data_IF_847005361311
#
_entry.id   IF_847005361311
#
_cell.length_a   1.000
_cell.length_b   1.000
_cell.length_c   1.000
_cell.angle_alpha   90.00
_cell.angle_beta   90.00
_cell.angle_gamma   90.00
#
_symmetry.space_group_name_H-M   'P 1'
#
loop_
_entity.id
_entity.type
_entity.pdbx_description
1 polymer ?
#
# COMPACT_ATOMS: atom_id res chain seq x y z
N UNK A 1 -17.88 31.68 9.07
CA UNK A 1 -17.47 32.80 8.39
C UNK A 1 -17.31 31.88 6.84
N UNK A 2 -17.80 32.37 5.75
CA UNK A 2 -17.30 31.18 4.27
C UNK A 2 -15.95 31.36 4.33
N UNK A 3 -16.00 29.94 3.69
CA UNK A 3 -14.08 30.12 3.85
C UNK A 3 -13.99 31.00 2.23
N UNK A 4 -12.75 31.76 2.56
CA UNK A 4 -12.31 32.59 1.14
C UNK A 4 -11.19 31.28 0.42
N UNK A 5 -11.19 30.20 0.03
CA UNK A 5 -11.03 29.28 -1.21
C UNK A 5 -12.08 29.83 -2.49
N UNK A 6 -10.62 29.95 -3.37
CA UNK A 6 -10.69 29.88 -4.80
C UNK A 6 -10.05 28.54 -5.45
N UNK A 7 -10.18 28.46 -6.08
CA UNK A 7 -9.84 27.37 -7.56
C UNK A 7 -8.00 27.16 -7.31
N UNK A 8 -7.61 28.72 -7.66
CA UNK A 8 -6.75 28.82 -7.71
C UNK A 8 -5.79 28.69 -6.49
N UNK A 9 -6.37 28.41 -5.22
CA UNK A 9 -5.79 28.53 -4.11
C UNK A 9 -5.99 26.94 -3.38
N UNK A 10 -6.83 26.23 -4.27
CA UNK A 10 -6.82 24.56 -3.75
C UNK A 10 -5.91 24.27 -3.62
N UNK A 11 -4.82 24.08 -4.61
CA UNK A 11 -3.54 23.91 -4.72
C UNK A 11 -2.43 24.72 -3.98
N UNK A 12 -1.68 24.14 -2.75
CA UNK A 12 -0.64 24.48 -1.96
C UNK A 12 0.63 24.76 -2.84
N UNK A 13 1.11 26.04 -2.94
CA UNK A 13 2.35 25.54 -4.10
C UNK A 13 3.80 24.76 -3.14
N UNK A 14 3.77 24.04 -1.91
CA UNK A 14 4.32 23.11 -1.31
C UNK A 14 4.42 21.83 -2.15
N UNK A 15 3.11 21.28 -2.64
CA UNK A 15 2.49 20.43 -3.30
C UNK A 15 3.51 19.93 -5.10
N UNK A 16 3.55 21.51 -5.66
CA UNK A 16 3.92 22.03 -6.68
C UNK A 16 5.47 21.52 -6.45
N UNK A 17 6.05 22.04 -5.64
CA UNK A 17 7.32 22.02 -5.73
C UNK A 17 8.00 20.83 -5.50
N UNK A 18 7.27 19.81 -4.52
CA UNK A 18 8.02 18.63 -4.07
C UNK A 18 7.53 17.83 -4.79
N UNK A 19 6.43 17.59 -5.83
CA UNK A 19 6.16 16.73 -6.99
C UNK A 19 7.23 17.34 -7.99
N UNK A 20 7.86 18.81 -8.22
CA UNK A 20 9.02 18.36 -9.41
C UNK A 20 10.19 18.10 -9.31
N UNK A 21 10.39 18.43 -7.54
CA UNK A 21 11.56 17.50 -7.09
C UNK A 21 11.72 15.77 -7.11
N UNK A 22 10.80 15.46 -6.50
CA UNK A 22 10.27 13.93 -6.70
C UNK A 22 10.15 13.16 -8.60
N UNK A 23 9.46 13.92 -9.37
CA UNK A 23 9.44 13.81 -10.87
C UNK A 23 10.93 13.74 -10.96
N UNK A 24 11.58 14.46 -11.09
CA UNK A 24 13.61 14.65 -11.63
C UNK A 24 13.88 13.37 -11.00
N UNK A 25 13.83 13.03 -9.89
CA UNK A 25 14.11 12.48 -9.55
C UNK A 25 13.69 11.18 -10.33
N UNK A 26 12.54 10.76 -10.30
CA UNK A 26 11.83 9.67 -10.62
C UNK A 26 12.42 9.06 -12.23
N UNK A 27 12.19 10.23 -12.97
CA UNK A 27 12.67 10.27 -14.51
C UNK A 27 14.09 9.63 -14.35
N UNK A 28 15.16 10.34 -13.74
CA UNK A 28 16.56 9.84 -13.56
C UNK A 28 16.49 8.43 -13.57
N UNK A 29 15.61 7.86 -12.45
CA UNK A 29 15.68 6.58 -12.11
C UNK A 29 15.16 5.30 -13.32
N UNK A 30 13.83 6.23 -13.93
CA UNK A 30 13.22 5.58 -15.07
C UNK A 30 14.31 5.35 -16.06
N UNK A 31 14.75 6.23 -16.33
CA UNK A 31 16.03 6.60 -17.25
C UNK A 31 16.66 5.11 -17.36
N UNK A 32 17.25 5.39 -16.02
CA UNK A 32 18.59 3.91 -15.40
C UNK A 32 18.26 3.13 -15.72
N UNK A 33 16.76 2.11 -15.32
CA UNK A 33 16.18 1.56 -15.26
C UNK A 33 15.89 0.72 -16.81
N UNK A 34 15.64 1.79 -17.64
CA UNK A 34 15.08 1.79 -19.24
C UNK A 34 16.81 1.12 -20.10
N UNK A 35 17.88 2.04 -19.10
CA UNK A 35 19.33 1.78 -20.02
C UNK A 35 19.74 0.09 -19.40
N UNK A 36 19.32 -0.49 -18.73
CA UNK A 36 19.81 -1.54 -17.92
C UNK A 36 19.29 -2.76 -18.73
N UNK A 37 18.52 -2.90 -19.67
CA UNK A 37 17.27 -3.33 -19.82
C UNK A 37 16.89 -4.42 -18.61
N UNK A 38 17.31 -5.00 -18.18
CA UNK A 38 17.32 -5.87 -16.56
C UNK A 38 16.43 -5.72 -15.74
N UNK A 39 16.15 -4.20 -15.96
CA UNK A 39 15.23 -3.52 -14.90
C UNK A 39 13.47 -3.39 -15.47
N UNK A 40 13.35 -3.77 -16.80
CA UNK A 40 12.41 -3.46 -17.50
C UNK A 40 11.19 -4.44 -17.13
N UNK A 41 11.36 -5.80 -17.57
CA UNK A 41 10.71 -7.16 -17.38
C UNK A 41 10.33 -6.94 -15.67
N UNK A 42 11.09 -6.51 -14.14
CA UNK A 42 10.36 -6.16 -13.14
C UNK A 42 9.60 -5.14 -12.81
N UNK A 43 10.32 -4.10 -13.51
CA UNK A 43 9.20 -2.75 -13.32
C UNK A 43 7.81 -3.09 -14.35
N UNK A 44 7.60 -3.98 -15.15
CA UNK A 44 6.65 -4.74 -15.88
C UNK A 44 5.64 -5.43 -14.78
N UNK A 45 6.33 -6.42 -14.65
CA UNK A 45 5.89 -7.77 -13.48
C UNK A 45 5.24 -6.57 -12.57
N UNK A 46 5.90 -5.25 -11.86
CA UNK A 46 5.38 -4.88 -10.62
C UNK A 46 4.18 -4.14 -11.10
N UNK A 47 3.92 -3.30 -12.44
CA UNK A 47 2.87 -3.01 -12.85
C UNK A 47 1.56 -3.74 -13.00
N UNK A 48 2.10 -4.87 -13.61
CA UNK A 48 0.35 -6.32 -13.84
C UNK A 48 0.13 -6.57 -12.83
N UNK A 49 1.21 -6.68 -11.54
CA UNK A 49 0.52 -6.81 -9.83
C UNK A 49 -0.31 -5.83 -9.71
N UNK A 50 0.93 -4.58 -9.31
CA UNK A 50 -0.46 -3.25 -8.67
C UNK A 50 -1.71 -3.01 -9.59
N UNK A 51 -1.77 -3.72 -11.25
CA UNK A 51 -3.09 -3.45 -12.25
C UNK A 51 -3.70 -4.45 -11.48
N UNK A 52 -3.55 -6.26 -11.43
CA UNK A 52 -4.35 -7.08 -11.11
C UNK A 52 -4.73 -6.70 -9.71
N UNK A 53 -4.22 -6.33 -8.64
CA UNK A 53 -4.07 -6.12 -7.10
C UNK A 53 -5.30 -4.97 -7.46
N UNK A 54 -5.31 -4.07 -7.82
CA UNK A 54 -6.21 -3.19 -7.53
C UNK A 54 -7.78 -3.37 -8.48
N UNK A 55 -7.74 -4.21 -9.62
CA UNK A 55 -8.68 -4.74 -10.26
C UNK A 55 -9.50 -5.59 -9.26
N UNK A 56 -8.99 -6.87 -8.38
CA UNK A 56 -9.09 -7.38 -7.61
C UNK A 56 -9.88 -6.30 -6.04
N UNK A 57 -9.53 -5.37 -5.93
CA UNK A 57 -10.17 -4.59 -4.81
C UNK A 57 -10.94 -3.79 -5.36
N UNK A 58 -11.66 -3.71 -6.76
CA UNK A 58 -12.64 -2.86 -7.15
C UNK A 58 -13.87 -4.35 -7.33
N UNK A 59 -13.40 -5.34 -7.65
CA UNK A 59 -14.76 -6.53 -8.17
C UNK A 59 -14.53 -6.87 -6.66
N UNK A 60 -13.97 -6.83 -5.45
CA UNK A 60 -14.44 -6.70 -3.74
C UNK A 60 -15.63 -5.88 -3.66
N UNK A 61 -15.10 -4.53 -4.07
CA UNK A 61 -15.77 -3.13 -3.00
C UNK A 61 -17.47 -3.06 -4.47
N UNK A 62 -16.93 -4.14 -5.33
CA UNK A 62 -18.78 -3.63 -6.83
C UNK A 62 -19.52 -4.58 -6.04
N UNK A 63 -18.42 -5.96 -5.29
CA UNK A 63 -19.35 -7.31 -4.91
C UNK A 63 -20.17 -6.94 -3.57
N UNK A 64 -19.29 -6.58 -2.51
CA UNK A 64 -19.71 -6.53 -1.60
C UNK A 64 -19.42 -5.15 -0.73
N UNK A 65 -19.73 -4.14 -1.19
CA UNK A 65 -20.19 -3.00 -0.59
C UNK A 65 -21.69 -2.68 -1.24
N UNK A 66 -22.15 -0.92 -0.55
CA UNK A 66 -23.46 -0.57 -0.97
C UNK A 66 -23.20 0.50 -2.09
N UNK A 67 -23.46 0.25 -3.42
CA UNK A 67 -23.07 1.44 -4.65
C UNK A 67 -24.33 2.41 -3.83
N UNK A 68 -23.68 4.07 -4.17
CA UNK A 68 -24.34 5.39 -3.46
C UNK A 68 -25.31 5.68 -4.86
N UNK A 69 -26.65 5.04 -4.91
CA UNK A 69 -27.09 5.79 -6.11
C UNK A 69 -28.27 6.40 -5.50
N UNK A 70 -28.97 7.14 -6.51
CA UNK A 70 -30.32 7.82 -5.89
C UNK A 70 -31.41 6.85 -5.25
N UNK A 71 -31.74 5.60 -5.53
CA UNK A 71 -32.24 4.47 -5.49
C UNK A 71 -32.19 3.49 -3.91
N UNK A 72 -30.78 3.89 -3.84
CA UNK A 72 -29.86 2.88 -2.89
C UNK A 72 -29.81 4.17 -1.70
N UNK A 73 -29.05 5.14 -1.41
CA UNK A 73 -28.69 5.93 -0.38
C UNK A 73 -28.98 7.62 -1.24
N UNK A 74 -29.85 7.86 -1.46
CA UNK A 74 -30.74 9.15 -1.91
C UNK A 74 -29.85 10.40 -1.48
N UNK A 75 -29.72 10.84 -0.05
CA UNK A 75 -29.40 11.88 0.57
C UNK A 75 -27.99 11.63 0.65
N UNK A 76 -26.61 10.60 0.48
CA UNK A 76 -25.65 10.41 0.45
C UNK A 76 -25.68 10.69 -0.96
N UNK A 77 -25.87 10.29 -2.07
CA UNK A 77 -25.60 10.28 -3.39
C UNK A 77 -26.00 11.94 -3.60
N UNK A 78 -27.14 12.46 -3.28
CA UNK A 78 -27.32 14.11 -3.44
C UNK A 78 -26.16 14.98 -2.87
N UNK A 79 -25.26 14.80 -2.08
CA UNK A 79 -24.41 15.53 -0.92
C UNK A 79 -23.44 14.87 -2.17
N UNK A 80 -22.87 13.67 -2.61
CA UNK A 80 -21.65 13.63 -3.45
C UNK A 80 -21.90 13.96 -5.07
N UNK A 81 -23.22 14.73 -5.73
CA UNK A 81 -23.05 15.05 -6.69
C UNK A 81 -22.63 16.30 -6.19
N UNK A 82 -23.66 16.79 -5.07
CA UNK A 82 -23.07 18.29 -4.62
C UNK A 82 -21.82 18.59 -4.76
N UNK A 83 -20.68 18.11 -4.06
CA UNK A 83 -19.51 18.12 -3.81
C UNK A 83 -18.73 17.65 -5.19
N UNK A 84 -19.38 16.88 -6.25
CA UNK A 84 -18.69 16.86 -7.54
C UNK A 84 -18.80 18.13 -8.42
N UNK A 85 -19.70 18.50 -7.86
CA UNK A 85 -20.28 20.10 -8.48
C UNK A 85 -19.46 21.11 -8.33
N UNK A 86 -19.34 21.18 -7.19
CA UNK A 86 -18.35 22.05 -5.84
C UNK A 86 -16.88 21.97 -6.46
N UNK A 87 -16.78 21.50 -7.11
CA UNK A 87 -15.36 20.65 -7.20
C UNK A 87 -15.16 20.66 -8.31
N UNK A 88 -16.17 21.06 -9.77
CA UNK A 88 -16.01 21.05 -10.82
C UNK A 88 -15.80 20.05 -11.78
N UNK A 89 -16.47 18.43 -11.06
CA UNK A 89 -16.61 17.36 -11.82
C UNK A 89 -17.67 16.95 -12.99
N UNK A 90 -18.29 17.50 -13.66
CA UNK A 90 -19.26 17.87 -14.36
C UNK A 90 -19.25 16.56 -15.42
N UNK A 91 -18.14 15.87 -16.12
CA UNK A 91 -18.34 14.96 -17.02
C UNK A 91 -18.46 13.61 -16.46
N UNK A 92 -16.90 13.27 -15.41
CA UNK A 92 -17.10 12.10 -15.24
C UNK A 92 -17.07 12.09 -13.57
N UNK A 93 -18.24 12.16 -13.18
CA UNK A 93 -18.41 11.67 -11.93
C UNK A 93 -17.38 9.72 -11.25
N UNK A 94 -17.08 10.07 -10.24
CA UNK A 94 -16.44 8.94 -9.63
C UNK A 94 -17.52 7.87 -8.97
N UNK A 95 -17.78 6.68 -9.06
CA UNK A 95 -18.37 5.91 -7.90
C UNK A 95 -18.63 6.05 -6.80
N UNK A 96 -19.57 6.40 -5.90
CA UNK A 96 -19.56 6.20 -4.74
C UNK A 96 -19.89 4.97 -3.67
N UNK A 97 -18.94 4.46 -3.31
CA UNK A 97 -19.21 3.10 -2.24
C UNK A 97 -19.18 3.14 -0.90
N UNK A 98 -20.20 2.62 0.19
CA UNK A 98 -19.98 2.68 1.29
C UNK A 98 -19.93 0.95 1.47
N UNK A 99 -18.41 0.71 2.74
CA UNK A 99 -18.12 -0.42 2.69
C UNK A 99 -18.38 -0.54 4.59
N UNK A 100 -18.31 -1.62 4.77
CA UNK A 100 -18.56 -1.89 6.95
C UNK A 100 -17.37 -2.53 6.49
N UNK A 101 -16.55 -2.00 7.22
CA UNK A 101 -14.84 -1.92 7.88
C UNK A 101 -15.23 -2.58 9.64
N UNK A 102 -16.06 -2.92 10.00
CA UNK A 102 -15.70 -2.94 11.55
C UNK A 102 -15.09 -2.16 12.24
N UNK A 103 -16.37 -1.08 12.37
CA UNK A 103 -15.94 0.26 13.28
C UNK A 103 -14.68 0.95 12.58
N UNK A 104 -13.71 0.20 11.71
CA UNK A 104 -12.87 1.64 11.41
C UNK A 104 -13.21 2.53 10.51
N UNK A 105 -12.88 3.75 10.74
CA UNK A 105 -12.31 5.00 9.91
C UNK A 105 -11.66 5.09 9.02
N UNK A 106 -12.17 4.97 7.90
CA UNK A 106 -11.46 4.77 6.74
C UNK A 106 -12.40 5.84 5.31
N UNK A 107 -11.57 6.18 4.65
CA UNK A 107 -12.25 7.01 3.13
C UNK A 107 -11.18 6.47 1.99
N UNK A 108 -11.20 6.28 1.18
CA UNK A 108 -10.08 6.31 0.38
C UNK A 108 -10.88 6.68 -1.50
N UNK A 109 -10.13 7.24 -2.39
CA UNK A 109 -10.09 7.65 -3.52
C UNK A 109 -9.34 6.54 -4.19
N UNK A 110 -10.09 5.94 -5.45
CA UNK A 110 -8.87 4.59 -6.47
C UNK A 110 -9.29 5.33 -7.42
N UNK A 111 -8.41 4.35 -8.57
CA UNK A 111 -8.52 4.38 -9.89
C UNK A 111 -8.34 3.11 -10.53
N UNK A 112 -9.29 2.30 -11.53
CA UNK A 112 -8.89 1.64 -12.26
C UNK A 112 -9.92 1.09 -13.60
N UNK A 113 -8.94 1.04 -14.84
CA UNK A 113 -9.45 0.85 -16.20
C UNK A 113 -9.84 2.59 -16.76
N UNK A 114 -9.60 3.74 -16.06
CA UNK A 114 -10.31 4.56 -16.70
C UNK A 114 -11.19 5.07 -15.46
N UNK A 115 -11.44 4.88 -14.97
CA UNK A 115 -12.91 4.60 -14.34
C UNK A 115 -12.18 5.04 -12.39
N UNK A 116 -13.10 6.15 -11.99
CA UNK A 116 -12.62 6.39 -10.76
C UNK A 116 -13.57 6.13 -9.61
N UNK A 117 -13.78 5.65 -8.57
CA UNK A 117 -13.93 5.18 -7.15
C UNK A 117 -13.67 6.27 -5.78
N UNK A 118 -14.88 6.07 -5.10
CA UNK A 118 -14.52 6.75 -3.77
C UNK A 118 -15.31 5.83 -2.97
N UNK A 119 -14.75 5.12 -1.80
CA UNK A 119 -15.12 3.98 -0.72
C UNK A 119 -14.82 5.06 0.47
N UNK A 120 -16.19 5.12 1.30
CA UNK A 120 -16.15 5.41 2.49
C UNK A 120 -16.79 4.24 3.18
N UNK A 121 -16.25 4.58 4.50
CA UNK A 121 -16.85 3.70 5.27
C UNK A 121 -17.94 3.69 6.21
N UNK A 122 -18.85 3.04 6.69
CA UNK A 122 -20.09 3.07 7.40
C UNK A 122 -20.05 3.97 8.53
N UNK A 123 -18.90 3.37 9.32
CA UNK A 123 -18.52 4.14 10.50
C UNK A 123 -19.02 5.86 10.56
N UNK A 124 -17.87 6.41 9.00
CA UNK A 124 -18.06 7.34 8.89
C UNK A 124 -19.46 8.15 8.71
N UNK A 125 -20.17 7.30 8.05
CA UNK A 125 -21.72 7.78 8.05
C UNK A 125 -22.58 7.87 9.51
N UNK A 126 -22.15 7.15 10.52
CA UNK A 126 -22.69 7.05 11.48
C UNK A 126 -22.43 8.09 12.39
N UNK A 127 -20.76 8.75 11.78
CA UNK A 127 -20.51 9.56 12.90
C UNK A 127 -20.61 10.65 11.80
N UNK A 128 -20.83 11.42 10.89
CA UNK A 128 -20.75 12.55 10.43
C UNK A 128 -22.52 13.04 9.78
N UNK A 129 -23.19 12.15 9.28
CA UNK A 129 -24.27 11.69 8.60
C UNK A 129 -23.79 12.39 7.25
N UNK A 130 -25.24 11.57 6.25
CA UNK A 130 -24.93 11.61 4.82
C UNK A 130 -24.99 13.23 4.58
N UNK A 131 -26.16 13.82 4.98
CA UNK A 131 -26.08 14.84 4.34
C UNK A 131 -25.32 16.59 5.49
N UNK A 132 -24.43 16.19 5.47
CA UNK A 132 -23.76 17.33 6.37
C UNK A 132 -22.77 17.74 5.87
N UNK A 133 -22.31 18.95 6.35
CA UNK A 133 -20.87 19.62 5.62
C UNK A 133 -19.92 18.76 6.48
N UNK A 134 -19.61 18.20 7.45
CA UNK A 134 -18.81 17.20 7.65
C UNK A 134 -18.61 16.12 6.66
N UNK A 135 -19.72 15.62 5.86
CA UNK A 135 -19.36 14.19 5.01
C UNK A 135 -18.82 15.58 3.52
N UNK A 136 -19.21 16.65 3.44
CA UNK A 136 -19.19 17.35 2.39
C UNK A 136 -17.43 17.33 2.82
N UNK A 137 -16.86 17.62 3.45
CA UNK A 137 -15.85 17.78 3.66
C UNK A 137 -14.63 16.17 3.23
N UNK A 138 -15.25 15.56 4.16
CA UNK A 138 -14.78 13.81 3.86
C UNK A 138 -14.66 13.60 2.20
N UNK A 139 -15.92 13.78 1.32
CA UNK A 139 -15.94 13.22 0.46
C UNK A 139 -15.23 14.24 -0.95
N UNK A 140 -14.82 15.96 -0.40
CA UNK A 140 -14.19 16.49 -1.27
C UNK A 140 -12.59 16.70 -1.06
N UNK A 141 -12.40 16.04 -0.05
CA UNK A 141 -10.95 15.20 0.35
C UNK A 141 -10.64 13.93 -0.67
N UNK A 142 -10.81 13.28 -0.77
CA UNK A 142 -11.25 12.46 -1.31
C UNK A 142 -11.37 12.54 -2.90
N UNK A 143 -12.35 13.16 -3.20
CA UNK A 143 -12.40 13.82 -4.71
C UNK A 143 -10.97 14.73 -5.07
N UNK A 144 -10.64 15.38 -3.95
CA UNK A 144 -9.18 15.95 -4.20
C UNK A 144 -8.14 14.88 -4.64
N UNK A 145 -8.04 14.36 -3.96
CA UNK A 145 -6.96 12.91 -4.98
C UNK A 145 -7.15 13.14 -5.72
N UNK A 146 -8.99 12.30 -6.45
CA UNK A 146 -8.30 12.20 -7.84
C UNK A 146 -8.43 13.12 -9.04
N UNK A 147 -9.23 14.61 -8.39
CA UNK A 147 -8.72 15.83 -9.22
C UNK A 147 -7.63 16.13 -9.56
N UNK A 148 -6.98 16.12 -8.61
CA UNK A 148 -5.36 15.74 -8.57
C UNK A 148 -4.31 14.75 -9.02
N UNK A 149 -5.06 14.21 -9.11
CA UNK A 149 -4.14 12.71 -10.15
C UNK A 149 -3.32 11.95 -9.03
N UNK A 150 -3.27 12.00 -7.53
CA UNK A 150 -2.36 11.90 -6.61
C UNK A 150 -2.05 10.75 -7.26
N UNK A 151 -3.14 9.55 -7.48
CA UNK A 151 -2.92 8.08 -7.52
C UNK A 151 -1.97 7.60 -9.02
N UNK A 152 -2.43 8.32 -9.95
CA UNK A 152 -1.14 8.61 -10.95
C UNK A 152 0.09 8.93 -10.73
N UNK A 153 0.44 9.57 -10.38
CA UNK A 153 1.28 10.82 -9.56
C UNK A 153 2.00 9.73 -8.25
N UNK A 154 1.99 9.27 -7.42
CA UNK A 154 2.13 8.13 -6.91
C UNK A 154 2.74 7.09 -7.28
N UNK A 155 2.17 6.41 -8.43
CA UNK A 155 2.86 5.42 -9.32
C UNK A 155 3.96 5.81 -9.82
N UNK A 156 3.99 6.90 -11.03
CA UNK A 156 4.97 7.74 -11.62
C UNK A 156 6.39 8.06 -10.78
N UNK A 157 6.00 8.17 -9.28
CA UNK A 157 6.91 9.07 -8.33
C UNK A 157 7.52 7.60 -7.41
N UNK A 158 7.32 6.43 -7.79
CA UNK A 158 7.76 5.35 -6.90
C UNK A 158 8.61 5.56 -7.01
N UNK A 159 9.36 5.53 -7.76
CA UNK A 159 11.57 5.52 -7.44
C UNK A 159 11.54 6.63 -6.27
N UNK A 160 11.07 8.37 -6.58
CA UNK A 160 11.55 8.99 -5.56
C UNK A 160 11.10 8.81 -4.11
N UNK A 161 9.78 7.99 -4.23
CA UNK A 161 9.53 7.49 -2.60
C UNK A 161 10.13 6.90 -1.88
N UNK A 162 11.60 6.25 -2.55
CA UNK A 162 12.57 5.84 -1.41
C UNK A 162 13.40 6.84 -1.31
N UNK A 163 13.49 7.58 -2.01
CA UNK A 163 14.75 8.95 -1.54
C UNK A 163 14.09 9.66 0.13
N UNK A 164 14.88 9.41 0.88
CA UNK A 164 14.41 10.04 2.03
C UNK A 164 14.00 11.19 2.06
N UNK A 165 13.00 11.12 3.11
CA UNK A 165 11.91 12.07 3.48
C UNK A 165 11.42 12.88 2.00
N UNK A 166 11.96 12.73 1.10
CA UNK A 166 11.05 13.44 0.03
C UNK A 166 10.04 12.72 -0.81
N UNK A 167 9.54 11.55 -0.71
CA UNK A 167 7.88 11.11 -0.91
C UNK A 167 7.31 11.15 0.41
N UNK A 168 7.49 11.18 1.33
CA UNK A 168 6.61 11.54 2.32
C UNK A 168 6.42 12.71 2.39
N UNK A 169 7.55 14.29 2.29
CA UNK A 169 7.19 15.23 2.04
C UNK A 169 6.31 15.43 0.92
N UNK A 170 6.16 14.96 -0.14
CA UNK A 170 4.96 15.27 -1.30
C UNK A 170 3.87 14.62 -0.68
N UNK A 171 3.78 13.56 -0.12
CA UNK A 171 2.68 13.11 0.31
C UNK A 171 1.81 14.23 1.18
N UNK A 172 2.55 14.37 1.94
CA UNK A 172 1.30 15.43 3.75
C UNK A 172 1.54 16.80 2.49
N UNK A 173 2.16 17.36 1.94
CA UNK A 173 1.29 18.41 0.78
C UNK A 173 0.46 18.00 -0.62
N UNK A 174 0.37 16.82 -0.72
CA UNK A 174 -0.95 16.59 -1.21
C UNK A 174 -2.02 16.64 -0.49
N UNK A 175 -1.93 15.74 0.85
CA UNK A 175 -2.76 15.44 1.99
C UNK A 175 -3.60 17.14 2.16
N UNK A 176 -2.37 17.77 2.33
CA UNK A 176 -2.90 19.66 2.50
C UNK A 176 -3.69 20.20 1.40
N UNK A 177 -3.48 19.67 0.11
CA UNK A 177 -4.33 20.29 -0.68
C UNK A 177 -5.65 19.78 -0.89
N UNK A 178 -5.49 18.51 -0.46
CA UNK A 178 -6.80 17.81 -0.48
C UNK A 178 -7.50 18.03 1.18
N UNK A 179 -7.33 18.61 1.93
CA UNK A 179 -8.02 19.02 2.99
C UNK A 179 -8.66 20.52 2.74
N UNK A 180 -7.69 21.43 1.17
CA UNK A 180 -8.65 22.49 1.17
C UNK A 180 -9.60 21.80 0.08
N UNK A 181 -9.63 21.14 -0.65
CA UNK A 181 -10.80 20.76 -1.46
C UNK A 181 -12.26 19.94 -0.73
N UNK A 182 -11.88 19.37 0.61
CA UNK A 182 -12.69 19.29 1.16
C UNK A 182 -13.34 20.43 1.97
N UNK A 183 -12.30 21.30 2.87
CA UNK A 183 -12.61 22.73 3.16
C UNK A 183 -13.88 23.51 2.33
N UNK A 184 -13.59 23.43 0.92
CA UNK A 184 -14.17 24.19 -0.20
C UNK A 184 -15.62 23.23 -0.29
N UNK A 185 -15.47 22.26 -0.04
CA UNK A 185 -16.83 21.20 -0.19
C UNK A 185 -17.50 21.28 0.72
N UNK A 186 -17.37 21.47 1.85
CA UNK A 186 -17.85 21.98 3.28
C UNK A 186 -18.05 23.60 3.43
N UNK A 187 -17.64 24.05 2.92
CA UNK A 187 -18.32 26.04 3.01
C UNK A 187 -17.42 26.33 3.76
N UNK A 188 -17.20 25.94 5.18
CA UNK A 188 -16.82 26.75 6.62
C UNK A 188 -15.74 25.39 7.06
N UNK A 189 -15.17 26.11 8.14
CA UNK A 189 -13.94 25.81 9.12
C UNK A 189 -14.37 24.89 9.51
N UNK A 190 -15.34 25.20 10.54
CA UNK A 190 -15.96 24.42 11.83
C UNK A 190 -16.41 23.16 11.56
N UNK A 191 -16.95 22.75 10.46
CA UNK A 191 -17.51 21.43 10.43
C UNK A 191 -16.09 20.17 9.81
N UNK A 192 -15.46 21.51 8.55
CA UNK A 192 -13.98 20.80 8.27
C UNK A 192 -13.28 20.39 9.43
N UNK A 193 -12.91 21.13 10.43
CA UNK A 193 -12.10 20.53 11.52
C UNK A 193 -12.77 19.31 12.61
N UNK A 194 -14.37 19.22 12.68
CA UNK A 194 -14.93 18.24 13.25
C UNK A 194 -15.34 17.17 12.61
N UNK A 195 -15.15 17.05 11.12
CA UNK A 195 -14.45 15.38 10.55
C UNK A 195 -13.11 15.40 10.63
N UNK A 196 -12.09 16.17 10.88
CA UNK A 196 -10.71 15.30 11.32
C UNK A 196 -10.65 15.46 12.65
N UNK A 197 -11.90 16.13 13.60
CA UNK A 197 -11.66 15.72 14.72
C UNK A 197 -12.56 13.74 14.95
N UNK A 198 -13.55 13.77 14.19
CA UNK A 198 -13.84 12.17 14.23
C UNK A 198 -12.88 11.22 14.17
N UNK A 199 -11.47 11.54 12.85
CA UNK A 199 -10.82 10.56 12.92
C UNK A 199 -9.61 11.09 14.33
N UNK A 200 -9.84 11.55 14.87
CA UNK A 200 -8.52 11.90 16.11
C UNK A 200 -9.28 10.90 17.07
N UNK A 201 -10.74 10.64 17.47
CA UNK A 201 -11.62 10.57 18.64
C UNK A 201 -12.60 9.98 18.55
N UNK A 202 -12.90 9.90 17.43
CA UNK A 202 -14.43 8.52 16.91
C UNK A 202 -15.56 9.42 17.32
N UNK A 203 -16.35 8.81 17.02
CA UNK A 203 -17.67 9.42 16.99
C UNK A 203 -18.27 10.26 18.53
N UNK A 204 -17.73 9.84 19.45
CA UNK A 204 -18.32 10.25 20.79
C UNK A 204 -17.91 11.17 21.72
N UNK A 205 -16.64 11.28 21.15
CA UNK A 205 -15.39 12.40 21.91
C UNK A 205 -15.36 13.59 20.94
N UNK A 206 -15.36 13.39 19.13
CA UNK A 206 -15.07 14.35 18.43
C UNK A 206 -16.14 15.86 18.40
N UNK A 207 -17.64 15.45 18.69
CA UNK A 207 -18.73 17.02 18.89
C UNK A 207 -18.35 17.32 20.27
N UNK A 208 -17.61 16.61 21.44
CA UNK A 208 -17.06 17.33 22.60
C UNK A 208 -15.82 18.00 22.70
N UNK A 209 -14.90 17.36 21.73
CA UNK A 209 -13.78 18.41 21.18
C UNK A 209 -13.46 19.60 21.24
N UNK A 210 -12.62 20.49 21.51
CA UNK A 210 -12.46 21.81 21.08
C UNK A 210 -11.43 21.56 20.22
N UNK A 211 -11.79 21.98 18.83
CA UNK A 211 -10.82 21.99 17.51
C UNK A 211 -9.88 23.31 18.17
N UNK A 212 -9.42 24.75 18.72
CA UNK A 212 -8.35 25.25 18.60
C UNK A 212 -7.89 24.97 19.57
N UNK A 213 -8.22 24.35 20.89
CA UNK A 213 -7.18 23.44 21.50
C UNK A 213 -6.51 22.36 20.83
N UNK A 214 -7.12 21.41 20.13
CA UNK A 214 -6.51 20.30 19.35
C UNK A 214 -5.56 21.18 18.37
N UNK A 215 -5.83 22.09 17.76
CA UNK A 215 -4.86 22.74 16.74
C UNK A 215 -3.41 23.20 17.40
N UNK A 216 -3.82 24.08 18.30
CA UNK A 216 -2.71 23.79 19.63
C UNK A 216 -1.94 23.46 19.79
N UNK A 217 -2.10 21.58 20.20
CA UNK A 217 -1.47 21.12 20.53
C UNK A 217 -0.20 20.58 19.44
N UNK A 218 -0.70 20.53 17.93
CA UNK A 218 0.28 21.26 17.06
C UNK A 218 1.42 22.24 17.61
N UNK A 219 0.93 23.14 18.29
CA UNK A 219 2.32 24.31 19.14
C UNK A 219 2.45 23.63 19.88
N UNK A 220 2.29 23.22 21.03
CA UNK A 220 2.79 22.67 22.37
C UNK A 220 3.46 21.18 22.43
N UNK A 221 2.71 20.24 21.86
CA UNK A 221 3.65 19.00 21.93
C UNK A 221 4.87 19.42 20.61
N UNK A 222 5.95 19.38 20.67
CA UNK A 222 7.05 19.41 20.24
C UNK A 222 8.31 18.40 20.58
N UNK A 223 9.43 18.34 19.91
CA UNK A 223 9.92 17.25 20.21
C UNK A 223 11.09 16.30 19.46
N UNK A 224 11.45 15.56 19.83
CA UNK A 224 12.77 14.72 18.95
C UNK A 224 11.65 13.56 18.05
N UNK A 225 10.65 12.83 18.62
CA UNK A 225 9.92 11.69 18.19
C UNK A 225 8.67 12.20 17.63
N UNK A 226 7.71 13.27 17.75
CA UNK A 226 7.46 13.78 17.66
C UNK A 226 7.61 14.06 16.05
N UNK A 227 8.48 14.91 15.95
CA UNK A 227 9.66 15.50 14.53
C UNK A 227 9.94 14.03 13.69
N UNK A 228 10.15 12.86 14.27
CA UNK A 228 10.64 11.62 13.27
C UNK A 228 9.37 11.47 13.62
N UNK A 229 8.50 10.81 13.82
CA UNK A 229 7.19 10.73 13.66
C UNK A 229 6.44 11.10 12.36
N UNK A 230 6.50 12.41 12.54
CA UNK A 230 5.94 13.73 10.98
C UNK A 230 7.08 13.06 10.11
N UNK A 231 8.06 13.02 9.75
CA UNK A 231 8.95 13.15 9.16
C UNK A 231 8.84 11.78 8.20
N UNK A 232 8.34 10.68 8.56
CA UNK A 232 8.02 9.58 8.10
C UNK A 232 6.61 8.95 8.13
N UNK A 233 5.81 9.74 8.71
CA UNK A 233 4.29 9.71 7.76
C UNK A 233 4.27 10.33 6.30
N UNK A 234 3.27 9.56 6.12
CA UNK A 234 2.90 10.49 4.61
C UNK A 234 1.66 10.65 5.03
N UNK A 235 1.04 11.24 6.05
CA UNK A 235 0.06 12.38 6.42
C UNK A 235 0.67 13.66 7.57
N UNK A 236 0.31 14.41 7.28
CA UNK A 236 0.81 15.40 8.52
C UNK A 236 -0.35 15.31 9.69
N UNK A 237 0.49 15.54 10.87
CA UNK A 237 -0.32 14.95 11.90
C UNK A 237 -2.15 15.66 12.39
N UNK A 238 -3.08 15.22 12.90
CA UNK A 238 -4.24 15.76 12.43
C UNK A 238 -4.09 16.67 13.09
N UNK A 239 -3.66 17.08 14.41
CA UNK A 239 -3.42 18.55 15.09
C UNK A 239 -3.34 19.30 13.55
N UNK A 240 -2.08 19.22 13.22
CA UNK A 240 -1.67 20.56 11.83
C UNK A 240 -2.63 20.23 11.07
N UNK A 241 -3.38 19.24 10.76
CA UNK A 241 -4.50 19.63 9.71
C UNK A 241 -5.46 20.09 10.25
N UNK A 242 -5.58 20.15 11.40
CA UNK A 242 -7.00 20.62 11.90
C UNK A 242 -6.21 22.76 12.12
N UNK A 243 -4.94 22.63 12.58
CA UNK A 243 -4.49 23.88 12.23
C UNK A 243 -4.51 24.73 10.94
N UNK A 244 -4.17 23.65 9.87
CA UNK A 244 -4.69 24.36 8.60
C UNK A 244 -5.70 24.73 8.08
N UNK A 245 -6.97 24.12 8.75
CA UNK A 245 -7.95 24.56 8.41
C UNK A 245 -8.27 25.56 9.10
N UNK A 246 -8.39 25.98 10.17
CA UNK A 246 -8.43 26.75 11.23
C UNK A 246 -7.60 28.30 10.77
N UNK A 247 -6.77 27.76 10.07
CA UNK A 247 -5.63 29.40 9.30
C UNK A 247 -6.17 29.38 8.21
N UNK A 248 -7.37 29.27 7.54
CA UNK A 248 -8.22 29.61 6.33
C UNK A 248 -9.39 30.80 6.16
N UNK A 249 -9.72 30.52 7.92
CA UNK A 249 -10.62 31.62 8.44
C UNK A 249 -9.45 32.80 9.15
N UNK A 250 -8.74 32.29 10.61
CA UNK A 250 -7.58 33.17 11.06
C UNK A 250 -6.04 32.30 10.91
N UNK A 251 -5.26 33.59 10.52
CA UNK A 251 -3.77 33.32 9.67
C UNK A 251 -3.26 33.16 10.87
N UNK A 252 -3.67 33.45 12.69
CA UNK A 252 -2.92 33.17 13.71
C UNK A 252 -2.37 31.75 14.07
N UNK A 253 -3.08 30.40 13.11
CA UNK A 253 -2.98 29.17 13.17
C UNK A 253 -1.99 28.82 12.29
N UNK A 254 -1.47 29.46 11.81
CA UNK A 254 -0.30 29.39 10.39
C UNK A 254 1.03 29.24 10.89
N UNK A 255 1.27 29.56 12.87
CA UNK A 255 2.18 30.19 13.30
C UNK A 255 3.58 28.55 13.17
N UNK A 256 4.61 29.44 12.36
CA UNK A 256 6.13 28.37 11.69
C UNK A 256 6.26 27.50 13.16
N UNK A 257 6.37 26.41 12.68
CA UNK A 257 7.12 25.41 14.10
C UNK A 257 8.35 24.86 13.78
N UNK A 258 9.46 24.94 14.29
CA UNK A 258 10.52 24.30 13.92
C UNK A 258 10.21 22.50 14.15
N UNK A 259 11.07 21.53 13.17
CA UNK A 259 11.16 20.27 13.73
C UNK A 259 12.59 19.95 14.40
N UNK A 260 12.75 19.15 14.89
CA UNK A 260 13.86 18.98 15.98
C UNK A 260 14.94 18.39 14.78
N UNK A 261 16.14 19.03 14.74
CA UNK A 261 17.61 19.03 13.44
C UNK A 261 17.62 17.04 13.58
N UNK A 262 17.69 16.26 15.56
CA UNK A 262 18.36 14.98 15.16
C UNK A 262 17.20 14.10 14.46
N UNK A 263 15.48 14.38 14.44
CA UNK A 263 14.68 13.49 14.09
C UNK A 263 15.10 13.41 12.19
N UNK A 264 15.55 14.16 11.46
CA UNK A 264 15.92 14.29 10.02
C UNK A 264 17.36 13.31 10.05
N UNK A 265 18.18 13.20 10.48
CA UNK A 265 19.36 12.08 10.69
C UNK A 265 18.65 10.99 10.97
N UNK A 266 17.81 10.56 11.97
CA UNK A 266 16.90 9.37 11.88
C UNK A 266 15.92 8.78 10.81
N UNK A 267 15.06 9.98 10.44
CA UNK A 267 14.04 9.72 9.25
C UNK A 267 15.09 9.39 8.18
N UNK A 268 16.25 9.78 8.01
CA UNK A 268 16.79 9.70 6.84
C UNK A 268 17.80 8.39 6.66
N UNK A 269 18.08 7.56 7.73
CA UNK A 269 18.20 6.24 7.91
C UNK A 269 17.48 5.21 7.78
N UNK A 270 16.02 5.22 8.63
CA UNK A 270 14.58 4.40 8.01
C UNK A 270 14.23 4.29 6.62
N UNK A 271 14.21 5.33 5.81
CA UNK A 271 13.72 5.59 4.60
C UNK A 271 15.05 4.24 3.59
N UNK A 272 16.38 4.51 4.20
CA UNK A 272 17.40 3.86 3.79
C UNK A 272 16.85 2.63 3.88
N UNK A 273 16.69 2.07 5.02
CA UNK A 273 15.96 0.72 5.53
C UNK A 273 15.09 0.01 4.32
N UNK A 274 14.92 0.81 3.73
CA UNK A 274 13.12 0.30 2.82
C UNK A 274 13.94 0.43 1.54
N UNK A 275 14.71 0.93 1.27
CA UNK A 275 15.42 1.19 -0.07
C UNK A 275 16.33 0.19 0.07
N UNK A 276 17.18 -0.65 0.78
CA UNK A 276 18.58 -1.43 1.00
C UNK A 276 17.51 -2.83 0.86
N UNK A 277 16.34 -3.22 1.55
CA UNK A 277 15.42 -4.25 1.43
C UNK A 277 15.16 -4.21 -0.30
N UNK A 278 14.57 -3.06 -0.69
CA UNK A 278 13.96 -3.34 -1.71
C UNK A 278 15.25 -3.76 -2.96
N UNK A 279 16.46 -2.81 -2.47
CA UNK A 279 17.91 -3.13 -3.36
C UNK A 279 18.11 -4.78 -3.17
N UNK A 280 18.36 -5.17 -1.91
CA UNK A 280 18.21 -6.56 -1.93
C UNK A 280 17.61 -7.74 -2.68
N UNK A 281 16.22 -6.91 -2.61
CA UNK A 281 14.66 -8.27 -3.48
C UNK A 281 15.85 -8.13 -4.64
N UNK A 282 15.77 -6.76 -5.05
CA UNK A 282 16.35 -6.80 -6.42
C UNK A 282 17.30 -7.72 -7.23
N UNK A 283 18.06 -7.80 -5.68
CA UNK A 283 19.57 -8.46 -5.98
C UNK A 283 18.95 -9.90 -6.19
N UNK A 284 18.51 -10.61 -5.37
CA UNK A 284 18.15 -11.57 -4.95
C UNK A 284 17.03 -12.25 -6.04
N UNK A 285 16.32 -11.27 -6.80
CA UNK A 285 15.46 -11.36 -8.02
C UNK A 285 16.14 -11.70 -8.88
N UNK A 286 17.69 -11.32 -9.64
CA UNK A 286 18.43 -11.05 -10.67
C UNK A 286 19.32 -12.55 -10.53
N UNK A 287 19.70 -12.42 -9.11
CA UNK A 287 20.96 -13.65 -8.64
C UNK A 287 20.22 -15.23 -8.33
N UNK A 288 18.94 -15.59 -8.57
CA UNK A 288 18.35 -16.64 -8.01
C UNK A 288 18.28 -17.52 -9.59
N UNK A 289 17.59 -16.73 -10.82
CA UNK A 289 17.68 -17.50 -11.88
C UNK A 289 19.01 -17.73 -12.28
N UNK A 290 20.09 -16.97 -12.11
CA UNK A 290 21.66 -17.30 -12.29
C UNK A 290 21.78 -18.30 -11.37
N UNK A 291 21.60 -18.54 -10.36
CA UNK A 291 22.13 -19.38 -9.14
C UNK A 291 21.62 -20.72 -9.81
N UNK A 292 20.03 -21.03 -10.23
CA UNK A 292 19.82 -21.71 -10.49
C UNK A 292 20.25 -22.72 -11.98
N UNK A 293 20.82 -21.49 -13.22
CA UNK A 293 21.27 -22.14 -13.84
C UNK A 293 22.31 -22.53 -13.67
N UNK A 294 23.19 -21.84 -12.95
CA UNK A 294 24.77 -22.27 -12.89
C UNK A 294 24.47 -23.62 -11.55
N UNK A 295 23.85 -23.96 -11.51
CA UNK A 295 23.52 -25.81 -11.25
C UNK A 295 23.21 -26.04 -11.28
N UNK A 296 22.08 -26.34 -12.51
CA UNK A 296 21.62 -27.43 -13.95
C UNK A 296 22.81 -27.52 -14.70
N UNK A 297 23.62 -26.82 -14.55
CA UNK A 297 24.96 -26.86 -15.35
C UNK A 297 25.83 -27.52 -14.59
N UNK A 298 26.25 -27.69 -13.85
CA UNK A 298 27.27 -28.18 -12.41
C UNK A 298 26.51 -29.86 -12.51
N UNK A 299 25.56 -29.59 -12.31
CA UNK A 299 24.21 -31.16 -12.67
C UNK A 299 24.71 -31.70 -14.00
N UNK A 300 24.78 -31.13 -15.06
CA UNK A 300 24.90 -31.71 -16.06
C UNK A 300 26.46 -31.48 -16.73
N UNK A 301 27.17 -31.19 -16.20
CA UNK A 301 28.37 -31.66 -16.12
C UNK A 301 28.96 -32.90 -15.65
N UNK A 302 28.07 -32.86 -14.01
CA UNK A 302 28.83 -34.27 -13.62
C UNK A 302 27.67 -35.26 -13.67
N UNK A 303 26.74 -35.04 -14.98
CA UNK A 303 25.90 -36.03 -15.30
C UNK A 303 27.07 -36.55 -16.99
N UNK A 304 27.41 -35.56 -17.38
CA UNK A 304 28.37 -36.29 -18.88
C UNK A 304 29.65 -36.55 -18.45
N UNK A 305 30.30 -36.18 -17.18
CA UNK A 305 31.63 -36.75 -16.38
C UNK A 305 31.33 -38.62 -16.41
N UNK A 306 30.05 -38.74 -15.70
CA UNK A 306 29.54 -39.68 -14.93
C UNK A 306 29.08 -40.95 -16.28
N UNK A 307 28.56 -40.24 -17.42
CA UNK A 307 28.43 -41.02 -18.80
C UNK A 307 29.58 -41.23 -19.22
N UNK A 308 30.94 -39.96 -19.80
CA UNK A 308 31.83 -40.81 -20.07
C UNK A 308 32.73 -41.58 -19.03
N UNK A 309 32.63 -42.01 -17.71
CA UNK A 309 33.39 -42.75 -17.03
C UNK A 309 32.94 -44.27 -17.54
N UNK A 310 31.26 -43.85 -17.71
CA UNK A 310 30.50 -45.38 -18.32
C UNK A 310 30.79 -45.89 -19.21
N UNK A 311 31.32 -44.99 -20.14
CA UNK A 311 31.80 -45.47 -21.63
C UNK A 311 33.14 -45.67 -21.75
N UNK A 312 34.12 -45.11 -20.79
CA UNK A 312 35.31 -45.62 -20.86
C UNK A 312 36.09 -46.96 -19.66
N UNK A 313 34.71 -48.25 -19.43
CA UNK A 313 34.79 -48.93 -18.98
C UNK A 313 35.50 -49.56 -19.14
N UNK A 314 35.87 -50.60 -18.98
CA UNK A 314 36.91 -51.75 -19.53
C UNK A 314 36.01 -52.60 -20.38
N UNK A 315 36.70 -52.70 -21.48
CA UNK A 315 36.30 -53.27 -22.75
C UNK A 315 36.46 -55.11 -22.34
N UNK A 316 35.22 -55.58 -22.51
CA UNK A 316 35.64 -57.20 -21.27
C UNK A 316 35.88 -57.87 -22.62
N UNK A 317 37.12 -58.45 -22.80
CA UNK A 317 37.58 -59.14 -24.26
C UNK A 317 37.32 -60.76 -23.47
N UNK A 318 36.44 -61.59 -24.16
CA UNK A 318 36.46 -63.05 -23.29
C UNK A 318 38.08 -63.61 -23.86
N UNK A 319 39.07 -64.39 -23.09
CA UNK A 319 39.73 -65.38 -23.52
C UNK A 319 39.91 -66.37 -21.73
N UNK A 320 39.59 -67.54 -22.27
CA UNK A 320 39.82 -68.90 -21.83
C UNK A 320 38.47 -69.47 -21.06
N UNK A 321 38.43 -70.92 -21.26
CA UNK A 321 36.93 -71.59 -20.67
C UNK A 321 36.97 -71.96 -19.27
N UNK A 322 36.71 -71.78 -18.05
CA UNK A 322 36.43 -72.43 -16.54
C UNK A 322 35.94 -73.03 -16.79
N UNK A 323 36.33 -74.58 -16.40
CA UNK A 323 35.51 -76.09 -16.20
C UNK A 323 34.45 -75.95 -15.28
N UNK A 324 33.47 -76.39 -15.32
CA UNK A 324 32.40 -76.47 -14.21
C UNK A 324 32.37 -77.72 -13.31
N UNK A 325 32.55 -78.21 -12.50
CA UNK A 325 31.93 -79.03 -11.34
C UNK A 325 30.87 -78.77 -11.44
N UNK A 326 29.77 -80.12 -11.61
CA UNK A 326 28.45 -80.49 -11.30
C UNK A 326 27.98 -79.76 -9.69
N UNK A 327 27.07 -79.08 -10.05
CA UNK A 327 25.92 -78.95 -8.34
C UNK A 327 25.50 -80.31 -7.89
N UNK A 328 25.87 -79.74 -6.67
CA UNK A 328 24.75 -80.81 -5.86
C UNK A 328 23.37 -80.34 -5.58
N UNK A 329 22.38 -81.33 -5.47
CA UNK A 329 21.10 -80.81 -5.48
C UNK A 329 20.70 -79.98 -4.46
N UNK A 330 19.70 -79.33 -5.30
CA UNK A 330 18.88 -78.42 -3.86
C UNK A 330 18.02 -79.04 -2.53
N UNK A 331 17.96 -78.47 -1.99
CA UNK A 331 17.04 -78.42 -0.92
C UNK A 331 15.98 -77.78 -0.54
N UNK A 332 14.73 -78.40 -0.11
CA UNK A 332 13.55 -77.83 -0.67
C UNK A 332 13.09 -76.34 0.47
N UNK A 333 12.32 -75.27 0.13
CA UNK A 333 12.18 -73.42 0.45
C UNK A 333 12.19 -73.69 1.49
N UNK A 334 12.12 -72.85 2.11
CA UNK A 334 11.80 -71.68 3.37
C UNK A 334 10.96 -71.02 3.20
N UNK A 335 10.24 -70.53 4.56
CA UNK A 335 8.89 -70.57 4.53
C UNK A 335 9.17 -68.29 4.51
N UNK A 336 8.43 -67.80 4.49
CA UNK A 336 8.62 -66.23 4.16
C UNK A 336 8.94 -65.79 5.92
N UNK A 337 9.82 -64.75 5.64
CA UNK A 337 9.96 -63.76 7.00
C UNK A 337 8.96 -63.07 7.29
N UNK A 338 8.76 -63.15 8.58
CA UNK A 338 7.87 -61.84 9.34
C UNK A 338 7.87 -60.75 8.94
N UNK A 339 6.45 -60.02 8.49
CA UNK A 339 5.66 -58.57 8.74
C UNK A 339 6.44 -57.70 10.00
N UNK A 340 7.68 -56.43 9.36
CA UNK A 340 7.90 -55.69 10.23
C UNK A 340 6.31 -54.80 11.20
N UNK A 341 6.46 -55.22 12.66
CA UNK A 341 6.06 -54.27 13.44
C UNK A 341 5.58 -53.08 13.00
N UNK A 342 3.87 -52.86 13.64
CA UNK A 342 3.22 -51.61 13.69
C UNK A 342 3.60 -50.46 14.75
N UNK A 343 4.96 -49.92 14.75
CA UNK A 343 5.10 -49.62 16.25
C UNK A 343 4.84 -47.70 16.22
N UNK A 344 4.10 -47.25 15.76
CA UNK A 344 3.61 -45.92 16.09
C UNK A 344 2.58 -45.55 16.79
N UNK A 345 2.77 -44.50 17.68
CA UNK A 345 1.57 -44.92 18.91
C UNK A 345 0.86 -44.13 18.05
N UNK A 346 -0.59 -43.89 18.48
CA UNK A 346 -1.66 -43.07 18.10
C UNK A 346 -1.61 -41.35 18.28
N UNK A 347 -1.62 -40.59 17.58
CA UNK A 347 -1.93 -38.99 17.76
C UNK A 347 -3.40 -39.12 18.24
N UNK A 348 -3.09 -38.55 19.57
CA UNK A 348 -4.67 -38.38 19.74
C UNK A 348 -5.25 -37.45 19.27
N UNK A 349 -6.53 -37.37 18.47
CA UNK A 349 -7.91 -36.84 18.02
C UNK A 349 -8.31 -36.09 19.28
N UNK A 350 -7.81 -34.65 19.01
CA UNK A 350 -8.38 -33.59 19.81
C UNK A 350 -9.85 -33.69 19.21
N UNK A 351 -10.52 -33.68 19.51
CA UNK A 351 -12.61 -33.18 19.40
C UNK A 351 -12.70 -32.31 19.05
N UNK A 352 -13.40 -31.54 18.03
CA UNK A 352 -14.08 -30.45 17.94
C UNK A 352 -15.32 -30.73 19.30
N UNK A 353 -15.37 -29.60 19.69
CA UNK A 353 -15.97 -28.80 20.42
C UNK A 353 -17.12 -28.04 20.24
N UNK A 354 -18.31 -28.42 19.22
CA UNK A 354 -18.94 -26.83 19.20
C UNK A 354 -19.89 -26.32 20.26
N UNK A 355 -19.56 -24.72 20.24
CA UNK A 355 -20.64 -24.15 20.92
C UNK A 355 -20.57 -22.62 21.30
N UNK A 356 -21.30 -21.74 20.46
CA UNK A 356 -21.35 -20.32 20.72
C UNK A 356 -20.54 -19.68 20.28
#
# INVERSE_FOLDING_TARGET
MPISLTPETLTLPKEKTYFQFALAISILAWIAVAITIIGIPYAIGAAIALFMANGLLIAKLRSESVEVTPEQLPQLHATHLEVCRTLGLTDTLPSLYVLQSGGILNAFATRHSGRNFVVVNSSFLEALGEATPEMKFLLGHEIGHLKRNHLFKRALLLPAHIVPLLGHAYSRACEATCDRHGALAAGEAAPSTRALLVLAAGKDAAPKANPPMFAGQHHRHRGFFISWHELNSGYPTLSQRVSNILALEDPQFLRPVKRNPLAYFFSAFVSVQMGVFLYIAILAAIAFPAFQKAQQQALGMKAKQAHRRASDGPVYTPTEPVIIPALPSAPPPQPPPPAPASDAPPEPVAKANPAN
#
